data_IF_741689117911
#
_entry.id   IF_741689117911
#
_cell.length_a   1.000
_cell.length_b   1.000
_cell.length_c   1.000
_cell.angle_alpha   90.00
_cell.angle_beta   90.00
_cell.angle_gamma   90.00
#
_symmetry.space_group_name_H-M   'P 1'
#
loop_
_entity.id
_entity.type
_entity.pdbx_description
1 polymer ?
#
# COMPACT_ATOMS: atom_id res chain seq x y z
N UNK A 1 8.65 18.40 4.64
CA UNK A 1 9.30 17.02 5.53
C UNK A 1 9.41 16.61 3.82
N UNK A 2 10.54 15.34 3.60
CA UNK A 2 10.85 14.78 2.65
C UNK A 2 9.61 14.01 2.28
N UNK A 3 9.14 13.48 0.84
CA UNK A 3 8.02 13.10 0.15
C UNK A 3 8.16 11.42 0.54
N UNK A 4 7.86 10.74 1.03
CA UNK A 4 7.82 9.13 1.06
C UNK A 4 7.58 8.25 0.21
N UNK A 5 7.50 7.78 -0.70
CA UNK A 5 7.19 6.23 -1.21
C UNK A 5 7.35 4.96 -0.59
N UNK A 6 5.78 3.97 -0.34
CA UNK A 6 5.98 3.34 0.83
C UNK A 6 5.02 2.40 -0.31
N UNK A 7 5.51 0.98 -0.42
CA UNK A 7 4.93 0.10 -1.32
C UNK A 7 4.24 -1.22 -0.63
N UNK A 8 2.88 -1.53 -1.10
CA UNK A 8 2.35 -2.72 -0.45
C UNK A 8 2.66 -3.98 -0.99
N UNK A 9 3.06 -4.78 -0.61
CA UNK A 9 4.01 -5.99 -1.25
C UNK A 9 3.64 -7.16 -0.70
N UNK A 10 3.38 -7.94 -0.89
CA UNK A 10 3.18 -9.62 -0.67
C UNK A 10 3.60 -10.43 -1.71
N UNK A 11 4.22 -11.59 -2.27
CA UNK A 11 4.27 -12.53 -2.86
C UNK A 11 3.23 -13.77 -2.61
N UNK A 12 2.04 -13.03 -2.16
CA UNK A 12 1.01 -13.63 -2.02
C UNK A 12 -0.49 -13.60 -2.58
N UNK A 13 -1.28 -13.58 -3.28
CA UNK A 13 -2.58 -13.40 -3.98
C UNK A 13 -3.29 -13.44 -3.02
N UNK A 14 -4.26 -12.60 -2.67
CA UNK A 14 -5.60 -12.50 -2.03
C UNK A 14 -5.68 -11.56 -0.49
N UNK A 15 -4.06 -11.43 -0.34
CA UNK A 15 -3.74 -11.21 1.38
C UNK A 15 -4.12 -9.17 1.76
N UNK A 16 -4.86 -8.84 1.15
CA UNK A 16 -5.36 -7.48 1.07
C UNK A 16 -4.64 -6.19 0.52
N UNK A 17 -3.91 -6.66 -0.17
CA UNK A 17 -3.04 -5.50 -0.90
C UNK A 17 -3.09 -4.20 -1.47
N UNK A 18 -4.44 -4.48 -2.20
CA UNK A 18 -4.70 -3.21 -2.88
C UNK A 18 -5.74 -2.84 -1.99
N UNK A 19 -6.40 -3.28 -0.99
CA UNK A 19 -7.49 -2.87 0.22
C UNK A 19 -6.82 -2.00 1.13
N UNK A 20 -5.61 -2.56 1.63
CA UNK A 20 -4.38 -2.15 2.36
C UNK A 20 -3.97 -0.55 1.80
N UNK A 21 -3.51 -0.60 0.63
CA UNK A 21 -3.53 0.84 -0.20
C UNK A 21 -4.34 1.59 -0.17
N UNK A 22 -5.24 1.00 -0.37
CA UNK A 22 -6.52 2.05 -0.95
C UNK A 22 -6.70 2.70 0.23
N UNK A 23 -7.22 1.91 1.40
CA UNK A 23 -7.65 2.47 2.67
C UNK A 23 -6.36 3.63 3.63
N UNK A 24 -5.20 3.26 3.39
CA UNK A 24 -4.14 3.97 3.86
C UNK A 24 -4.01 5.35 3.18
N UNK A 25 -3.91 5.30 1.85
CA UNK A 25 -3.79 5.78 0.91
C UNK A 25 -4.91 7.39 1.23
N UNK A 26 -5.85 6.63 1.46
CA UNK A 26 -7.26 7.66 1.25
C UNK A 26 -7.64 8.32 2.91
N UNK A 27 -7.06 7.47 4.00
CA UNK A 27 -6.29 7.96 5.30
C UNK A 27 -5.68 8.85 5.38
N UNK A 28 -4.88 8.75 4.68
CA UNK A 28 -3.44 9.95 4.98
C UNK A 28 -3.98 11.08 4.11
N UNK A 29 -4.68 10.93 2.98
CA UNK A 29 -5.29 12.49 1.87
C UNK A 29 -6.41 12.77 2.76
N UNK A 30 -7.23 12.22 3.77
CA UNK A 30 -8.01 12.75 4.61
C UNK A 30 -7.36 13.52 5.67
N UNK A 31 -6.49 13.26 6.09
CA UNK A 31 -5.17 13.79 7.03
C UNK A 31 -4.62 15.20 6.09
N UNK A 32 -5.19 15.09 5.01
CA UNK A 32 -4.40 16.78 4.37
C UNK A 32 -3.00 16.13 4.01
N UNK A 33 -2.70 14.93 3.71
CA UNK A 33 -1.18 14.63 2.96
C UNK A 33 -1.86 14.51 1.74
N UNK A 34 -0.67 15.08 0.48
CA UNK A 34 -1.39 14.73 -0.70
C UNK A 34 -0.56 13.69 -1.04
N UNK A 35 -1.35 12.42 -1.52
CA UNK A 35 -1.40 11.14 -1.83
C UNK A 35 -1.24 10.33 -3.41
N UNK A 36 -0.37 10.19 -3.91
CA UNK A 36 -0.41 9.25 -4.93
C UNK A 36 -0.32 8.01 -4.91
N UNK A 37 -1.57 7.09 -5.51
CA UNK A 37 -1.76 5.69 -5.15
C UNK A 37 -0.78 5.28 -6.65
N UNK A 38 -0.16 3.94 -6.87
CA UNK A 38 -0.03 3.73 -8.03
C UNK A 38 -0.10 2.72 -7.90
N UNK A 39 -0.79 1.33 -9.13
CA UNK A 39 -1.17 0.68 -9.33
C UNK A 39 -0.60 -0.05 -10.22
N UNK A 40 0.14 -1.40 -9.79
CA UNK A 40 1.31 -1.93 -10.68
C UNK A 40 0.98 -3.38 -10.53
N UNK A 41 -0.30 -4.00 -10.82
CA UNK A 41 -1.10 -5.01 -11.29
C UNK A 41 -1.49 -5.26 -12.04
N UNK A 42 -0.88 -5.68 -12.84
CA UNK A 42 -1.45 -5.53 -14.77
C UNK A 42 -2.53 -6.85 -14.78
N UNK A 43 -2.57 -7.49 -14.07
CA UNK A 43 -3.98 -8.65 -14.15
C UNK A 43 -5.13 -8.22 -13.49
N UNK A 44 -4.94 -7.69 -12.75
CA UNK A 44 -5.81 -7.89 -11.39
C UNK A 44 -5.74 -6.19 -10.98
N UNK A 45 -6.18 -5.10 -11.45
CA UNK A 45 -5.64 -4.04 -11.38
C UNK A 45 -7.07 -3.52 -10.58
N UNK A 46 -6.84 -3.82 -8.90
CA UNK A 46 -7.16 -3.55 -8.09
C UNK A 46 -7.53 -2.30 -7.49
N UNK A 47 -6.65 -1.59 -7.60
CA UNK A 47 -6.33 -0.30 -6.83
C UNK A 47 -7.10 0.58 -8.17
N UNK A 48 -6.73 0.50 -9.23
CA UNK A 48 -7.49 1.45 -10.38
C UNK A 48 -8.76 1.65 -10.10
N UNK A 49 -9.57 0.70 -9.85
CA UNK A 49 -11.32 0.40 -9.77
C UNK A 49 -11.22 0.59 -8.48
N UNK A 50 -10.68 0.67 -7.48
CA UNK A 50 -11.36 1.04 -6.10
C UNK A 50 -11.80 2.21 -5.85
N UNK A 51 -11.60 3.25 -5.97
CA UNK A 51 -12.37 4.86 -6.47
C UNK A 51 -12.67 5.16 -7.56
N UNK A 52 -13.95 6.08 -7.28
CA UNK A 52 -14.52 6.53 -8.93
C UNK A 52 -13.37 7.43 -8.98
N UNK A 53 -13.25 7.67 -10.50
CA UNK A 53 -12.55 8.55 -11.02
C UNK A 53 -13.24 9.47 -11.98
N UNK A 54 -13.38 10.50 -11.42
CA UNK A 54 -14.10 11.67 -12.36
C UNK A 54 -13.54 12.43 -13.45
N UNK A 55 -12.11 12.13 -13.36
CA UNK A 55 -10.86 13.00 -14.61
C UNK A 55 -10.02 11.41 -14.41
N UNK A 56 -10.49 10.56 -15.43
CA UNK A 56 -9.10 9.54 -15.83
C UNK A 56 -7.91 10.01 -16.83
N UNK A 57 -6.99 9.96 -16.65
CA UNK A 57 -5.56 10.21 -17.66
C UNK A 57 -5.93 9.43 -18.60
N UNK A 58 -5.27 9.80 -19.54
CA UNK A 58 -5.04 8.83 -20.71
C UNK A 58 -3.81 7.96 -20.50
N UNK A 59 -3.16 7.85 -20.00
CA UNK A 59 -1.83 7.41 -19.73
C UNK A 59 -2.07 6.66 -18.30
N UNK A 60 -0.97 6.40 -17.93
CA UNK A 60 -0.91 5.08 -16.46
C UNK A 60 0.37 4.46 -16.43
N UNK A 61 0.38 3.55 -15.56
CA UNK A 61 2.11 3.23 -15.53
C UNK A 61 2.71 2.25 -16.54
N UNK A 62 1.91 2.00 -17.35
CA UNK A 62 2.65 1.66 -19.07
C UNK A 62 3.73 2.80 -19.81
N UNK A 63 2.98 3.81 -19.51
CA UNK A 63 3.28 5.18 -20.38
C UNK A 63 4.64 5.75 -19.54
N UNK A 64 4.07 5.51 -18.01
CA UNK A 64 5.37 6.30 -16.71
C UNK A 64 6.54 5.56 -17.32
N UNK A 65 6.37 3.97 -17.16
CA UNK A 65 7.46 3.16 -17.29
C UNK A 65 7.87 2.77 -18.59
N UNK A 66 7.37 2.45 -19.81
CA UNK A 66 7.95 1.98 -20.93
C UNK A 66 8.01 3.74 -21.79
N UNK A 67 7.46 4.99 -21.31
CA UNK A 67 8.23 5.87 -22.19
C UNK A 67 8.59 7.51 -21.23
N UNK A 68 8.83 6.88 -20.21
CA UNK A 68 9.26 7.72 -19.13
C UNK A 68 8.70 8.73 -18.99
N UNK A 69 7.08 8.99 -19.04
CA UNK A 69 5.97 9.72 -19.08
C UNK A 69 6.23 10.16 -17.74
N UNK A 70 6.55 11.50 -17.42
CA UNK A 70 6.00 11.88 -15.66
C UNK A 70 5.39 13.04 -15.64
N UNK A 71 4.89 13.47 -16.71
CA UNK A 71 3.49 14.85 -16.96
C UNK A 71 2.44 14.17 -16.31
N UNK A 72 2.28 15.10 -15.00
CA UNK A 72 1.08 14.46 -14.29
C UNK A 72 -0.37 14.52 -15.00
N UNK A 73 -0.41 15.54 -16.15
CA UNK A 73 -1.43 15.50 -16.93
C UNK A 73 -1.96 14.60 -17.72
N UNK A 74 -0.78 13.73 -17.98
CA UNK A 74 -0.52 12.34 -19.24
C UNK A 74 -0.83 11.51 -18.42
N UNK A 75 -0.80 11.28 -17.36
CA UNK A 75 -0.65 9.71 -16.17
C UNK A 75 -1.35 9.34 -15.09
N UNK A 76 -1.86 10.70 -14.76
CA UNK A 76 -2.21 10.99 -13.32
C UNK A 76 -3.99 11.20 -13.70
N UNK A 77 -4.39 10.44 -12.65
CA UNK A 77 -6.44 10.31 -12.80
C UNK A 77 -6.80 10.52 -11.09
N UNK A 78 -7.68 11.57 -10.98
CA UNK A 78 -8.20 12.33 -10.03
C UNK A 78 -9.45 11.42 -9.73
N UNK A 79 -8.86 11.18 -8.22
CA UNK A 79 -10.66 10.41 -7.51
C UNK A 79 -11.40 11.32 -7.13
N UNK A 80 -12.44 10.64 -6.54
CA UNK A 80 -13.53 11.60 -5.51
C UNK A 80 -13.06 11.94 -4.57
N UNK A 81 -11.73 11.71 -3.66
CA UNK A 81 -11.21 12.07 -2.55
C UNK A 81 -10.15 12.94 -2.93
N UNK A 82 -10.85 13.98 -2.10
CA UNK A 82 -9.67 15.58 -2.24
C UNK A 82 -8.29 14.77 -1.48
N UNK A 83 -6.98 15.67 -1.99
CA UNK A 83 -5.93 15.07 -2.55
C UNK A 83 -5.26 13.65 -2.35
N UNK A 84 -6.09 12.71 -3.09
CA UNK A 84 -5.98 11.78 -3.53
C UNK A 84 -5.94 11.50 -4.95
N UNK A 85 -5.05 10.84 -5.26
CA UNK A 85 -4.49 10.65 -7.00
C UNK A 85 -4.51 9.33 -7.30
N UNK A 86 -4.26 8.61 -8.45
CA UNK A 86 -4.01 7.34 -9.09
C UNK A 86 -3.47 7.49 -10.08
N UNK A 87 -1.84 6.73 -10.13
CA UNK A 87 -1.75 6.25 -11.69
C UNK A 87 -2.12 4.70 -11.56
N UNK A 88 -3.21 4.90 -12.71
CA UNK A 88 -4.01 4.00 -13.44
C UNK A 88 -2.59 2.83 -13.92
N UNK A 89 -3.41 1.47 -13.50
CA UNK A 89 -2.70 -0.27 -14.24
C UNK A 89 -3.33 0.19 -15.47
N UNK A 90 -2.64 0.06 -16.47
CA UNK A 90 -3.11 0.11 -18.19
C UNK A 90 -2.17 -0.82 -19.11
N UNK A 91 -1.25 -1.91 -18.24
CA UNK A 91 -0.40 -2.58 -19.17
C UNK A 91 -1.37 -3.71 -19.55
N UNK A 92 -2.11 -3.79 -20.55
CA UNK A 92 -2.88 -4.84 -20.74
C UNK A 92 -2.66 -6.04 -21.42
N UNK A 93 -1.68 -6.45 -21.83
CA UNK A 93 -0.46 -7.31 -22.10
C UNK A 93 0.55 -8.11 -21.59
N UNK A 94 0.55 -7.19 -20.25
CA UNK A 94 1.95 -7.65 -19.26
C UNK A 94 2.94 -7.08 -19.58
N UNK A 95 3.45 -6.44 -20.18
CA UNK A 95 4.29 -6.42 -21.25
C UNK A 95 5.43 -5.45 -20.32
N UNK A 96 5.26 -4.65 -19.13
CA UNK A 96 6.02 -4.43 -18.23
C UNK A 96 7.23 -5.27 -17.92
N UNK A 97 6.65 -6.25 -17.33
CA UNK A 97 8.22 -6.97 -16.60
C UNK A 97 9.04 -7.74 -18.13
N UNK A 98 8.70 -8.02 -19.03
CA UNK A 98 9.45 -8.54 -20.01
C UNK A 98 10.15 -6.89 -20.48
N UNK A 99 9.50 -5.87 -20.77
CA UNK A 99 10.42 -4.64 -20.37
C UNK A 99 11.46 -4.50 -19.82
N UNK A 100 11.38 -4.42 -18.40
CA UNK A 100 12.31 -4.16 -17.43
C UNK A 100 13.29 -5.34 -17.37
N UNK A 101 13.35 -6.51 -18.04
CA UNK A 101 14.06 -7.72 -18.16
C UNK A 101 15.20 -7.06 -18.90
N UNK A 102 14.78 -6.39 -20.04
CA UNK A 102 15.37 -6.31 -21.09
C UNK A 102 16.03 -4.77 -21.33
N UNK A 103 15.28 -3.96 -20.47
CA UNK A 103 15.59 -2.30 -20.45
C UNK A 103 17.15 -2.21 -19.65
N UNK A 104 17.91 -1.10 -19.79
CA UNK A 104 19.64 -1.04 -19.11
C UNK A 104 19.09 -0.76 -17.91
N UNK A 105 18.47 -0.06 -17.41
CA UNK A 105 17.78 0.72 -16.48
C UNK A 105 16.85 -0.41 -15.45
N UNK A 106 16.27 -0.73 -16.02
CA UNK A 106 15.87 -2.26 -15.68
C UNK A 106 14.84 -2.42 -14.13
N UNK A 107 15.51 -3.04 -13.44
CA UNK A 107 14.69 -2.50 -11.94
C UNK A 107 14.89 -1.48 -11.13
N UNK A 108 15.61 0.05 -11.96
CA UNK A 108 16.11 0.86 -11.17
C UNK A 108 14.81 1.95 -11.75
N UNK A 109 14.70 1.60 -12.50
CA UNK A 109 13.87 2.31 -13.54
C UNK A 109 12.46 3.56 -12.56
N UNK A 110 11.62 2.62 -11.86
CA UNK A 110 10.76 3.69 -10.99
C UNK A 110 11.48 4.36 -9.80
N UNK A 111 12.46 3.63 -9.52
CA UNK A 111 13.36 4.55 -8.54
C UNK A 111 14.15 5.44 -8.97
N UNK A 112 14.44 5.66 -10.25
CA UNK A 112 15.05 7.22 -10.98
C UNK A 112 13.88 7.69 -11.56
N UNK A 113 12.63 7.46 -11.37
CA UNK A 113 11.02 7.73 -11.92
C UNK A 113 10.97 8.93 -10.58
N UNK A 114 10.71 7.99 -9.16
CA UNK A 114 10.35 8.21 -8.19
C UNK A 114 10.51 9.96 -7.79
N UNK A 115 11.98 10.56 -8.08
CA UNK A 115 11.81 11.81 -7.87
C UNK A 115 10.74 12.97 -8.09
N UNK A 116 10.79 12.82 -9.29
CA UNK A 116 9.50 13.34 -10.31
C UNK A 116 8.09 13.44 -9.97
N UNK A 117 7.65 12.75 -9.16
CA UNK A 117 6.58 11.59 -8.50
C UNK A 117 6.40 12.87 -7.28
N UNK A 118 7.57 12.94 -6.78
CA UNK A 118 7.58 13.23 -5.18
C UNK A 118 7.94 14.71 -5.09
N UNK A 119 7.79 15.07 -5.82
CA UNK A 119 7.81 16.69 -5.85
C UNK A 119 6.28 17.43 -5.92
N UNK A 120 5.48 16.96 -6.21
CA UNK A 120 3.50 16.92 -5.83
C UNK A 120 3.05 16.60 -4.58
N UNK A 121 3.77 15.79 -4.28
CA UNK A 121 2.94 14.31 -3.25
C UNK A 121 4.10 14.36 -1.85
N UNK A 122 3.39 14.78 -1.19
CA UNK A 122 4.04 14.18 0.69
C UNK A 122 4.12 12.28 0.89
N UNK A 123 3.07 11.50 -0.03
CA UNK A 123 2.82 10.37 -0.22
C UNK A 123 2.63 9.64 -1.42
N UNK A 124 3.76 8.76 -1.81
CA UNK A 124 3.79 7.59 -2.74
C UNK A 124 3.36 6.35 -2.35
N UNK A 125 1.97 5.83 -2.33
CA UNK A 125 2.01 4.87 -2.47
C UNK A 125 1.49 3.26 -3.08
N UNK A 126 2.44 2.56 -3.58
CA UNK A 126 2.16 1.24 -4.76
C UNK A 126 1.75 0.10 -4.68
N UNK A 127 1.17 0.31 -5.07
CA UNK A 127 -0.01 -1.10 -4.97
C UNK A 127 0.67 -2.40 -6.07
N UNK A 128 1.20 -3.92 -6.00
CA UNK A 128 1.78 -5.00 -6.80
C UNK A 128 0.61 -5.69 -6.79
N UNK A 129 1.40 -6.71 -7.83
CA UNK A 129 0.31 -7.99 -7.74
C UNK A 129 1.64 -9.07 -7.14
N UNK A 130 0.49 -10.18 -6.73
CA UNK A 130 1.11 -11.19 -5.64
C UNK A 130 1.88 -12.16 -6.41
N UNK A 131 2.97 -11.99 -7.19
CA UNK A 131 3.92 -13.01 -7.30
C UNK A 131 5.21 -12.14 -7.31
N UNK A 132 6.23 -13.20 -7.35
CA UNK A 132 7.79 -12.57 -7.58
C UNK A 132 8.08 -12.06 -9.05
N UNK A 133 8.55 -11.19 -9.05
CA UNK A 133 8.58 -10.85 -11.03
C UNK A 133 9.64 -9.39 -10.86
N UNK A 134 10.15 -9.01 -11.16
CA UNK A 134 11.13 -8.11 -12.10
C UNK A 134 10.24 -6.75 -11.43
N UNK A 135 9.09 -6.86 -11.79
CA UNK A 135 7.96 -5.37 -11.23
C UNK A 135 8.46 -5.44 -9.86
N UNK A 136 8.06 -6.47 -9.19
CA UNK A 136 7.79 -6.75 -7.68
C UNK A 136 9.31 -5.71 -7.11
N UNK A 137 10.38 -6.74 -7.70
CA UNK A 137 11.86 -6.48 -7.26
C UNK A 137 11.96 -4.79 -7.39
N UNK A 138 11.48 -4.26 -8.88
CA UNK A 138 11.90 -2.65 -8.71
C UNK A 138 10.72 -1.78 -7.98
N UNK A 139 9.70 -2.32 -7.47
CA UNK A 139 8.98 -1.24 -6.66
C UNK A 139 9.91 -1.37 -4.93
N UNK A 140 10.44 -2.32 -5.07
CA UNK A 140 10.72 -2.15 -3.87
C UNK A 140 12.06 -1.54 -3.36
N UNK A 141 12.80 -1.35 -4.79
CA UNK A 141 14.24 -0.59 -4.95
C UNK A 141 13.21 0.91 -4.97
N UNK A 142 12.28 1.28 -5.48
CA UNK A 142 11.92 2.36 -5.34
C UNK A 142 11.26 2.80 -4.33
N UNK A 143 11.15 2.51 -3.21
CA UNK A 143 10.98 2.92 -1.83
C UNK A 143 11.37 2.79 -0.83
N UNK A 144 10.80 3.70 0.06
CA UNK A 144 11.51 3.76 1.47
C UNK A 144 11.20 3.29 2.20
N UNK A 145 10.32 1.87 2.43
CA UNK A 145 9.29 1.39 3.37
C UNK A 145 8.67 0.46 2.33
N UNK A 146 8.44 -1.21 3.25
CA UNK A 146 7.46 -1.83 2.09
C UNK A 146 6.66 -2.01 3.42
N UNK A 147 5.17 -2.03 3.21
CA UNK A 147 4.56 -2.55 3.98
C UNK A 147 3.98 -3.85 3.60
N UNK A 148 3.67 -5.14 4.33
CA UNK A 148 3.15 -6.49 3.87
C UNK A 148 1.99 -6.99 4.46
N UNK A 149 0.77 -6.83 4.32
CA UNK A 149 -0.26 -7.47 5.26
C UNK A 149 0.22 -9.12 4.70
N UNK A 150 -0.13 -9.83 5.49
CA UNK A 150 -0.12 -11.40 5.92
C UNK A 150 -1.41 -11.67 6.51
N UNK A 151 -2.08 -12.59 6.26
CA UNK A 151 -2.92 -13.72 6.91
C UNK A 151 -2.83 -14.04 7.93
N UNK A 152 -3.15 -14.41 9.01
CA UNK A 152 -2.49 -15.18 10.27
C UNK A 152 -2.83 -16.62 10.17
N UNK A 153 -1.86 -17.39 9.29
CA UNK A 153 -1.69 -18.90 9.59
C UNK A 153 0.00 -18.91 9.40
N UNK A 154 0.73 -19.89 9.77
CA UNK A 154 2.07 -20.60 10.29
C UNK A 154 2.33 -20.54 8.33
N UNK A 155 1.56 -21.19 7.64
CA UNK A 155 2.04 -21.70 6.26
C UNK A 155 2.65 -20.69 5.12
N UNK A 156 1.13 -19.70 5.18
CA UNK A 156 1.85 -18.24 4.64
C UNK A 156 2.82 -17.14 5.33
N UNK A 157 3.02 -17.72 7.31
CA UNK A 157 4.48 -16.75 7.89
C UNK A 157 5.63 -17.34 7.00
N UNK A 158 5.54 -19.04 7.19
CA UNK A 158 6.73 -19.54 6.66
C UNK A 158 7.09 -19.15 4.99
N UNK A 159 6.51 -18.87 4.50
CA UNK A 159 5.79 -18.77 2.54
C UNK A 159 6.67 -17.34 2.68
N UNK A 160 6.12 -16.24 3.47
CA UNK A 160 6.51 -14.87 3.17
C UNK A 160 7.72 -14.92 3.92
N UNK A 161 8.16 -15.68 4.93
CA UNK A 161 9.51 -15.45 5.77
C UNK A 161 10.71 -15.74 4.18
N UNK A 162 10.56 -17.22 3.83
CA UNK A 162 11.26 -17.66 3.09
C UNK A 162 11.31 -16.64 1.51
N UNK A 163 10.18 -16.54 0.78
CA UNK A 163 10.02 -15.41 -0.29
C UNK A 163 10.46 -14.00 -0.26
N UNK A 164 10.25 -13.41 1.32
CA UNK A 164 10.51 -12.09 1.32
C UNK A 164 12.32 -12.18 1.54
N UNK A 165 12.92 -12.65 2.58
CA UNK A 165 14.46 -12.84 2.76
C UNK A 165 14.99 -13.28 1.25
N UNK A 166 14.83 -14.46 0.48
CA UNK A 166 15.38 -14.16 -0.46
C UNK A 166 14.86 -13.37 -1.75
N UNK A 167 13.84 -12.63 -1.47
CA UNK A 167 13.71 -11.54 -2.37
C UNK A 167 14.98 -10.36 -2.16
N UNK A 168 14.96 -10.29 -0.68
CA UNK A 168 15.66 -8.82 -0.24
C UNK A 168 17.16 -9.48 -0.60
N UNK A 169 17.45 -10.51 -0.53
CA UNK A 169 18.91 -10.90 -0.13
C UNK A 169 19.29 -11.32 -2.20
N UNK A 170 18.52 -10.92 -3.10
CA UNK A 170 18.50 -10.84 -4.41
C UNK A 170 18.80 -9.68 -4.74
N UNK A 171 18.61 -8.80 -3.70
CA UNK A 171 18.67 -7.28 -3.73
C UNK A 171 19.68 -6.59 -3.21
N UNK A 172 20.24 -7.27 -2.59
CA UNK A 172 21.62 -6.50 -1.62
C UNK A 172 22.77 -6.29 -2.65
N UNK A 173 22.93 -6.78 -3.80
CA UNK A 173 23.96 -6.57 -5.16
C UNK A 173 23.82 -5.02 -5.44
N UNK A 174 22.07 -4.37 -5.38
CA UNK A 174 22.03 -2.52 -5.36
C UNK A 174 22.62 -2.03 -4.65
N UNK A 175 22.71 -2.45 -3.53
CA UNK A 175 23.40 -1.04 -2.54
C UNK A 175 24.97 -0.59 -2.88
N UNK A 176 25.36 -1.72 -3.62
CA UNK A 176 27.20 -1.18 -3.85
C UNK A 176 26.63 -0.17 -5.03
N UNK A 177 25.22 -0.13 -5.41
CA UNK A 177 25.21 0.86 -7.18
C UNK A 177 24.28 2.18 -6.16
N UNK A 178 24.34 2.14 -4.84
CA UNK A 178 23.83 3.44 -3.58
C UNK A 178 22.11 3.06 -3.86
N UNK A 179 21.39 2.06 -3.78
CA UNK A 179 20.40 2.22 -3.63
C UNK A 179 20.36 1.46 -2.09
N UNK A 180 18.90 1.77 -1.19
CA UNK A 180 18.70 1.46 0.26
C UNK A 180 17.46 0.18 -0.18
N UNK A 181 18.29 -0.61 0.39
CA UNK A 181 16.89 -1.51 0.43
C UNK A 181 16.27 -0.95 2.31
N UNK A 182 14.76 -1.34 1.16
CA UNK A 182 13.69 -1.10 2.44
C UNK A 182 13.54 -2.02 3.47
N UNK A 183 12.83 -1.15 4.65
CA UNK A 183 12.49 -2.59 5.74
C UNK A 183 11.48 -2.45 5.23
N UNK A 184 10.89 -3.92 5.99
CA UNK A 184 9.62 -4.35 5.73
C UNK A 184 8.70 -4.29 6.85
N UNK A 185 7.70 -3.42 6.88
CA UNK A 185 7.11 -3.86 8.17
C UNK A 185 4.91 -4.54 7.57
N UNK A 186 5.18 -5.55 8.66
CA UNK A 186 4.34 -6.89 8.46
C UNK A 186 3.30 -6.68 9.46
N UNK A 187 2.26 -6.29 8.71
CA UNK A 187 0.55 -5.97 9.48
C UNK A 187 -0.18 -7.56 9.24
N UNK A 188 -0.59 -7.67 10.36
CA UNK A 188 -1.35 -8.93 10.31
C UNK A 188 -2.70 -8.52 9.84
N UNK A 189 -3.32 -9.45 8.61
CA UNK A 189 -4.74 -8.64 8.18
C UNK A 189 -5.46 -10.02 8.74
N UNK A 190 -6.82 -9.81 7.97
CA UNK A 190 -7.99 -10.67 8.11
C UNK A 190 -8.38 -11.48 8.95
N UNK A 191 -7.46 -10.41 10.53
CA UNK A 191 -7.34 -11.16 12.01
C UNK A 191 -8.94 -12.13 12.16
N UNK A 192 -9.68 -12.83 12.69
CA UNK A 192 -10.23 -13.58 13.18
C UNK A 192 -10.30 -13.37 14.30
N UNK A 193 -11.57 -13.35 15.79
CA UNK A 193 -11.66 -13.07 17.19
C UNK A 193 -11.13 -14.60 17.32
N UNK A 194 -10.52 -15.68 17.03
CA UNK A 194 -10.68 -16.90 17.54
C UNK A 194 -9.79 -17.15 18.49
N UNK A 195 -8.84 -18.04 19.67
CA UNK A 195 -7.91 -17.95 20.41
C UNK A 195 -6.68 -18.66 19.55
N UNK A 196 -6.86 -19.58 18.82
CA UNK A 196 -5.57 -19.74 17.23
C UNK A 196 -5.42 -18.62 16.54
N UNK A 197 -6.24 -17.53 16.24
CA UNK A 197 -5.40 -16.37 15.32
C UNK A 197 -4.77 -15.50 16.55
N UNK A 198 -4.79 -15.60 18.04
CA UNK A 198 -4.13 -15.06 18.47
C UNK A 198 -2.69 -15.36 18.76
N UNK A 199 -3.04 -16.53 18.89
CA UNK A 199 -1.82 -17.91 19.34
C UNK A 199 -0.86 -17.78 17.86
N UNK A 200 -1.35 -17.48 16.52
CA UNK A 200 -0.78 -17.77 15.69
C UNK A 200 0.16 -16.36 15.31
N UNK A 201 -0.54 -14.89 15.63
CA UNK A 201 -0.04 -14.19 15.96
C UNK A 201 1.13 -13.74 16.79
N UNK A 202 1.07 -14.23 17.90
CA UNK A 202 2.57 -14.36 18.60
C UNK A 202 3.50 -14.88 18.01
N UNK A 203 3.06 -16.12 17.84
CA UNK A 203 4.01 -17.33 16.93
C UNK A 203 4.69 -16.64 15.56
N UNK A 204 4.16 -16.01 14.91
CA UNK A 204 4.40 -14.92 13.83
C UNK A 204 5.51 -13.68 13.89
N UNK A 205 5.00 -13.26 15.18
CA UNK A 205 6.17 -12.62 15.78
C UNK A 205 7.54 -12.86 16.28
N UNK A 206 7.18 -14.05 16.39
CA UNK A 206 8.69 -14.89 17.04
C UNK A 206 9.49 -15.39 15.85
N UNK A 207 8.92 -15.16 14.80
CA UNK A 207 9.28 -15.82 13.45
C UNK A 207 10.82 -14.68 12.92
N UNK A 208 9.61 -12.98 13.01
CA UNK A 208 10.35 -12.54 12.47
C UNK A 208 11.41 -11.18 13.52
N UNK A 209 11.48 -11.67 14.86
CA UNK A 209 11.93 -11.12 15.66
C UNK A 209 13.10 -10.38 15.84
N UNK A 210 13.77 -11.98 15.06
CA UNK A 210 15.48 -12.05 14.80
C UNK A 210 15.82 -11.57 13.42
N UNK A 211 14.97 -10.60 13.05
CA UNK A 211 15.28 -9.91 11.48
C UNK A 211 15.38 -8.16 11.95
N UNK A 212 16.53 -8.10 11.24
CA UNK A 212 16.39 -6.80 11.38
C UNK A 212 16.24 -5.55 10.50
N UNK A 213 16.24 -6.00 9.62
CA UNK A 213 14.95 -5.57 8.02
C UNK A 213 13.31 -5.66 8.44
N UNK A 214 13.10 -6.36 9.32
CA UNK A 214 11.56 -7.16 9.15
C UNK A 214 10.78 -6.76 10.37
N UNK A 215 10.08 -6.36 10.63
CA UNK A 215 9.33 -5.59 11.69
C UNK A 215 7.65 -6.48 11.70
N UNK A 216 6.58 -6.65 12.66
CA UNK A 216 5.15 -7.12 12.72
C UNK A 216 4.91 -5.88 13.52
N UNK A 217 4.11 -5.35 13.30
CA UNK A 217 3.27 -4.45 13.50
C UNK A 217 2.18 -4.49 14.76
N UNK A 218 2.19 -3.89 15.73
CA UNK A 218 1.54 -3.58 16.92
C UNK A 218 0.01 -4.06 16.78
N UNK A 219 -0.29 -3.06 15.52
CA UNK A 219 -1.59 -2.80 14.76
C UNK A 219 -2.01 -3.73 13.83
N UNK A 220 -3.26 -4.60 14.35
CA UNK A 220 -3.64 -5.87 12.98
C UNK A 220 -5.09 -5.53 12.57
N UNK A 221 -5.44 -5.97 11.52
CA UNK A 221 -6.64 -5.46 10.33
C UNK A 221 -7.22 -6.78 10.78
N UNK A 222 -8.68 -6.77 10.92
CA UNK A 222 -9.56 -7.95 11.40
C UNK A 222 -10.29 -7.81 10.03
N UNK A 223 -10.84 -9.49 10.04
CA UNK A 223 -11.48 -9.80 8.86
C UNK A 223 -13.33 -8.94 9.16
N UNK A 224 -13.11 -8.02 9.31
CA UNK A 224 -14.37 -6.92 9.29
C UNK A 224 -15.22 -6.82 7.91
N UNK A 225 -16.65 -7.03 7.93
CA UNK A 225 -17.65 -6.39 7.02
C UNK A 225 -17.55 -4.90 5.93
N UNK A 226 -16.84 -3.86 7.30
CA UNK A 226 -16.27 -2.80 7.03
C UNK A 226 -15.66 -2.66 5.60
N UNK A 227 -14.34 -3.64 5.47
CA UNK A 227 -13.23 -3.25 4.47
C UNK A 227 -14.12 -4.22 3.02
N UNK A 228 -14.81 -4.87 3.49
CA UNK A 228 -15.41 -5.57 1.92
C UNK A 228 -16.67 -4.55 1.60
N UNK A 229 -17.26 -4.00 2.45
CA UNK A 229 -17.99 -3.07 1.76
C UNK A 229 -17.78 -1.62 1.64
N UNK A 230 -16.69 -1.23 2.08
CA UNK A 230 -15.69 -0.34 1.59
C UNK A 230 -15.20 -0.55 -0.25
N UNK A 231 -14.42 -1.54 -0.37
CA UNK A 231 -14.14 -1.81 -1.58
C UNK A 231 -15.15 -1.92 -2.76
N UNK A 232 -16.34 -2.43 -2.43
CA UNK A 232 -18.13 -2.38 -2.97
C UNK A 232 -18.58 -1.08 -3.39
N UNK A 233 -18.31 0.04 -2.31
CA UNK A 233 -19.18 1.50 -2.41
C UNK A 233 -17.82 2.08 -3.13
N UNK A 234 -16.59 2.13 -3.13
CA UNK A 234 -15.86 2.66 -3.53
C UNK A 234 -15.04 3.87 -2.61
N UNK A 235 -15.54 3.93 -1.42
CA UNK A 235 -15.35 4.32 -0.15
C UNK A 235 -14.08 4.08 0.92
N UNK A 236 -13.25 4.70 1.36
CA UNK A 236 -12.55 3.90 2.47
C UNK A 236 -12.91 3.72 3.71
N UNK A 237 -13.08 3.06 4.42
CA UNK A 237 -13.36 1.90 5.22
C UNK A 237 -13.95 3.28 6.46
N UNK A 238 -12.68 3.40 6.74
CA UNK A 238 -12.86 5.03 8.01
C UNK A 238 -13.64 6.15 7.60
N UNK A 239 -14.15 6.06 7.12
CA UNK A 239 -15.47 7.43 6.09
C UNK A 239 -16.55 6.14 6.45
N UNK A 240 -16.93 4.67 6.71
CA UNK A 240 -17.88 4.16 6.81
C UNK A 240 -17.71 3.90 8.13
N UNK A 241 -17.20 3.59 8.69
CA UNK A 241 -17.05 3.34 10.26
C UNK A 241 -16.43 4.51 10.93
N UNK A 242 -16.86 5.35 11.48
CA UNK A 242 -15.70 5.57 12.60
C UNK A 242 -16.39 5.31 14.23
N UNK A 243 -17.37 4.72 14.32
CA UNK A 243 -17.48 4.64 15.72
C UNK A 243 -17.55 2.89 15.97
N UNK A 244 -17.08 2.47 16.91
CA UNK A 244 -17.52 0.81 17.22
C UNK A 244 -19.16 0.31 17.05
N UNK A 245 -19.17 -0.43 16.23
CA UNK A 245 -20.76 -1.40 16.22
C UNK A 245 -20.83 -2.24 17.37
N UNK A 246 -21.74 -1.95 17.62
CA UNK A 246 -22.76 -2.73 18.99
C UNK A 246 -23.00 -4.14 19.23
N UNK A 247 -22.32 -4.74 17.90
CA UNK A 247 -22.51 -6.18 17.38
C UNK A 247 -20.85 -6.53 17.52
N UNK A 248 -20.20 -6.17 17.77
CA UNK A 248 -18.31 -6.39 17.48
C UNK A 248 -17.59 -5.73 18.35
N UNK A 249 -16.49 -6.70 18.76
CA UNK A 249 -15.60 -6.22 20.05
C UNK A 249 -14.46 -5.55 19.54
N UNK A 250 -14.16 -5.82 17.55
CA UNK A 250 -13.21 -5.01 17.47
C UNK A 250 -13.06 -3.69 17.31
N UNK A 251 -11.92 -2.23 17.56
CA UNK A 251 -11.87 -1.33 17.38
C UNK A 251 -12.61 -0.99 15.49
N UNK A 252 -13.32 0.52 15.61
CA UNK A 252 -14.12 0.64 14.31
C UNK A 252 -12.59 1.18 13.49
N UNK A 253 -13.20 1.32 12.31
CA UNK A 253 -12.24 1.02 10.80
C UNK A 253 -11.50 2.45 10.79
N UNK A 254 -12.03 3.43 11.46
CA UNK A 254 -11.57 4.99 11.42
C UNK A 254 -10.14 4.72 12.21
N UNK A 255 -10.09 4.14 13.98
CA UNK A 255 -9.26 3.86 14.85
C UNK A 255 -8.44 3.08 14.03
N UNK A 256 -8.70 1.97 13.80
CA UNK A 256 -7.57 0.65 13.16
C UNK A 256 -7.01 1.41 11.83
N UNK A 257 -7.15 1.98 11.11
CA UNK A 257 -6.38 2.75 9.93
C UNK A 257 -5.46 3.59 10.32
N UNK A 258 -5.93 4.27 11.53
CA UNK A 258 -5.42 5.65 11.97
C UNK A 258 -4.33 4.83 13.23
N UNK A 259 -4.55 3.97 14.00
CA UNK A 259 -3.29 3.44 14.45
C UNK A 259 -2.20 2.36 13.33
N UNK A 260 -2.76 2.30 12.51
CA UNK A 260 -1.59 1.73 11.39
C UNK A 260 -1.00 2.54 10.78
N UNK A 261 -1.71 3.77 10.51
CA UNK A 261 -0.94 5.06 9.82
C UNK A 261 -0.17 5.55 10.41
N UNK A 262 0.24 5.65 11.74
CA UNK A 262 0.71 5.95 13.02
C UNK A 262 1.85 5.72 13.26
N UNK A 263 1.91 3.48 13.27
CA UNK A 263 2.96 2.78 13.26
C UNK A 263 3.69 3.14 11.98
N UNK A 264 3.00 3.08 10.57
CA UNK A 264 3.74 3.41 9.78
C UNK A 264 4.23 4.50 8.96
N UNK A 265 3.66 5.62 9.34
CA UNK A 265 4.34 6.91 9.28
C UNK A 265 4.36 7.93 10.39
N UNK A 266 5.25 7.50 11.36
CA UNK A 266 4.88 8.30 12.97
C UNK A 266 5.32 9.61 12.64
N UNK A 267 5.73 10.13 11.60
CA UNK A 267 6.22 11.92 11.67
C UNK A 267 4.80 12.27 11.28
N UNK A 268 3.99 11.69 11.05
CA UNK A 268 2.38 12.61 10.87
C UNK A 268 0.85 12.19 11.92
N UNK A 269 1.74 11.56 12.80
CA UNK A 269 1.31 10.99 13.50
C UNK A 269 -0.17 12.45 14.47
N UNK A 270 0.23 13.69 14.62
CA UNK A 270 -0.60 14.89 14.88
C UNK A 270 -1.47 14.78 14.08
N UNK A 271 -1.16 15.25 12.29
CA UNK A 271 -2.44 15.04 11.74
C UNK A 271 -3.38 14.07 11.33
N UNK A 272 -2.63 12.75 12.21
CA UNK A 272 -3.61 11.39 12.04
C UNK A 272 -4.51 11.23 13.34
N UNK A 273 -4.15 11.82 14.10
CA UNK A 273 -4.69 12.28 15.85
C UNK A 273 -5.87 13.56 15.21
N UNK A 274 -5.36 14.26 14.47
CA UNK A 274 -6.85 15.51 14.41
C UNK A 274 -7.95 14.84 13.52
N UNK A 275 -7.94 13.48 12.72
CA UNK A 275 -8.57 13.10 11.93
C UNK A 275 -9.78 11.82 13.35
N UNK A 276 -10.34 13.11 13.49
CA UNK A 276 -11.68 12.48 14.78
C UNK A 276 -12.95 12.09 13.99
N UNK A 277 -13.81 11.69 14.73
CA UNK A 277 -14.95 10.96 13.89
C UNK A 277 -16.13 12.10 13.66
N UNK A 278 -15.91 13.38 14.10
CA UNK A 278 -16.27 14.72 13.60
C UNK A 278 -16.04 15.13 12.08
N UNK A 279 -14.60 15.33 12.66
CA UNK A 279 -13.81 15.66 11.38
C UNK A 279 -14.14 14.84 10.09
N UNK A 280 -13.80 13.19 10.43
CA UNK A 280 -14.37 12.99 9.13
C UNK A 280 -16.06 12.81 8.53
N UNK A 281 -16.94 13.34 9.70
CA UNK A 281 -18.08 13.23 9.03
C UNK A 281 -18.33 14.49 8.66
N UNK A 282 -17.55 15.75 8.96
CA UNK A 282 -17.31 17.00 8.37
C UNK A 282 -16.90 16.87 6.63
N UNK A 283 -15.50 15.76 6.43
CA UNK A 283 -15.64 15.74 5.13
C UNK A 283 -16.52 15.19 3.83
N UNK A 284 -16.72 13.79 4.85
CA UNK A 284 -18.06 13.23 3.78
C UNK A 284 -19.36 13.86 3.68
N UNK A 285 -19.56 15.11 4.23
CA UNK A 285 -20.94 16.25 4.04
C UNK A 285 -20.22 16.95 3.21
N UNK A 286 -18.92 17.73 3.10
CA UNK A 286 -18.49 18.49 2.72
C UNK A 286 -18.06 18.02 1.04
N UNK A 287 -18.07 16.68 0.60
CA UNK A 287 -17.99 16.20 -0.91
C UNK A 287 -19.32 15.64 -1.60
N UNK A 288 -20.06 16.39 -0.92
CA UNK A 288 -21.29 16.07 -1.76
C UNK A 288 -21.60 17.07 -2.39
#
# INVERSE_FOLDING_TARGET
MNAKATSVVSTKGGVGKSTTAANLGAFCADAGLKTLLIDLDPVQPSLSSYYELPEVAQGGIYDLLAANITDPARIISRTIIPNLDVVISNDQNNQLNNLLLQAPDGRLRLANLMPSLKQDYDLVLIDTQGARSALLEMVVLASDLVVSPLQPNMLTAREFNRGTMQMLDGLRPYERLGMRIPKVQIVINCLDQTNDSRAIHENVRAIFDEHQDISVLETTVPDAVVFRNAASRGLPAHRLETRQPSNRTSAPALEIIRNLAIEVFPEWTDRFLALTPEAVAALVKGGR
#
